data_IF_456192221993
#
_entry.id   IF_456192221993
#
_cell.length_a   1.000
_cell.length_b   1.000
_cell.length_c   1.000
_cell.angle_alpha   90.00
_cell.angle_beta   90.00
_cell.angle_gamma   90.00
#
_symmetry.space_group_name_H-M   'P 1'
#
loop_
_entity.id
_entity.type
_entity.pdbx_description
1 polymer ?
#
# COMPACT_ATOMS: atom_id res chain seq x y z
N UNK A 1 -6.58 8.05 6.47
CA UNK A 1 -7.17 7.35 7.25
C UNK A 1 -6.31 5.78 6.98
N UNK A 2 -5.74 5.15 8.70
CA UNK A 2 -5.09 4.66 8.93
C UNK A 2 -5.52 3.29 9.27
N UNK A 3 -4.48 2.04 8.88
CA UNK A 3 -5.06 0.63 8.64
C UNK A 3 -3.53 0.46 9.36
N UNK A 4 -3.70 -0.47 10.52
CA UNK A 4 -2.49 -1.09 11.23
C UNK A 4 -2.48 -2.53 10.86
N UNK A 5 -1.42 -3.58 11.20
CA UNK A 5 -1.08 -4.85 10.99
C UNK A 5 -1.38 -5.74 9.65
N UNK A 6 -1.68 -4.81 8.44
CA UNK A 6 -1.35 -5.65 7.34
C UNK A 6 -0.35 -5.98 7.10
N UNK A 7 -0.20 -7.41 6.41
CA UNK A 7 0.95 -8.10 5.75
C UNK A 7 0.85 -8.46 4.45
N UNK A 8 2.16 -8.19 4.10
CA UNK A 8 2.53 -8.06 2.15
C UNK A 8 2.78 -9.80 1.98
N UNK A 9 2.32 -10.67 1.92
CA UNK A 9 3.04 -11.90 1.00
C UNK A 9 3.72 -12.09 -0.13
N UNK A 10 4.85 -12.67 0.30
CA UNK A 10 5.32 -13.00 -1.15
C UNK A 10 4.64 -13.66 -2.33
N UNK A 11 5.00 -13.16 -3.28
CA UNK A 11 4.75 -13.52 -4.28
C UNK A 11 2.85 -13.11 -4.64
N UNK A 12 2.56 -12.19 -4.10
CA UNK A 12 1.00 -11.51 -4.34
C UNK A 12 1.54 -9.91 -4.05
N UNK A 13 0.48 -9.11 -4.03
CA UNK A 13 0.51 -7.86 -4.14
C UNK A 13 -1.30 -7.87 -3.42
N UNK A 14 -1.02 -6.38 -1.88
CA UNK A 14 -2.02 -6.12 -1.54
C UNK A 14 -2.65 -4.72 -2.37
N UNK A 15 -3.88 -4.80 -2.77
CA UNK A 15 -4.64 -3.35 -3.84
C UNK A 15 -5.25 -2.77 -2.82
N UNK A 16 -4.92 -1.56 -2.63
CA UNK A 16 -5.65 -0.25 -1.62
C UNK A 16 -6.40 0.21 -3.08
N UNK A 17 -8.28 0.35 -2.45
CA UNK A 17 -8.50 1.23 -3.85
C UNK A 17 -9.02 2.33 -2.72
N UNK A 18 -9.11 3.07 -3.35
CA UNK A 18 -9.03 4.77 -2.74
C UNK A 18 -10.37 5.73 -3.84
N UNK A 19 -10.91 6.99 -3.58
CA UNK A 19 -11.25 7.86 -4.31
C UNK A 19 -10.98 9.13 -3.82
N UNK A 20 -10.37 10.12 -4.71
CA UNK A 20 -10.52 11.50 -4.22
C UNK A 20 -11.74 12.06 -4.91
N UNK A 21 -12.05 12.94 -4.27
CA UNK A 21 -13.09 14.17 -5.02
C UNK A 21 -11.21 14.88 -5.46
N UNK A 22 -11.76 15.98 -6.64
CA UNK A 22 -11.51 16.72 -6.74
C UNK A 22 -10.72 17.30 -6.53
N UNK A 23 -9.08 17.58 -6.97
CA UNK A 23 -8.04 18.68 -6.38
C UNK A 23 -7.63 18.61 -4.79
N UNK A 24 -8.02 17.20 -4.52
CA UNK A 24 -7.38 16.97 -3.12
C UNK A 24 -6.11 15.71 -3.33
N UNK A 25 -5.08 16.35 -2.18
CA UNK A 25 -4.06 15.24 -2.09
C UNK A 25 -4.28 13.54 -1.81
N UNK A 26 -3.57 13.06 -2.85
CA UNK A 26 -4.55 11.26 -2.94
C UNK A 26 -3.02 10.71 -3.09
N UNK A 27 -2.92 9.81 -1.97
CA UNK A 27 -2.08 8.63 -2.28
C UNK A 27 -1.99 8.36 -1.12
N UNK A 28 -0.67 7.63 -0.61
CA UNK A 28 -0.32 6.63 0.91
C UNK A 28 0.72 7.02 1.38
N UNK A 29 1.00 6.62 2.40
CA UNK A 29 2.26 6.66 3.65
C UNK A 29 1.76 5.30 3.94
N UNK A 30 3.02 4.38 3.44
CA UNK A 30 3.42 2.85 4.16
C UNK A 30 4.66 2.69 4.75
N UNK A 31 4.14 2.37 6.10
CA UNK A 31 5.73 1.65 7.12
C UNK A 31 5.79 0.52 7.66
N UNK A 32 6.64 0.17 7.68
CA UNK A 32 7.10 -1.50 7.54
C UNK A 32 8.54 -1.32 9.06
N UNK A 33 9.10 -2.52 9.64
CA UNK A 33 10.09 -2.66 9.98
C UNK A 33 11.08 -3.30 9.01
N UNK A 34 12.34 -2.32 8.38
CA UNK A 34 13.00 -2.60 7.68
C UNK A 34 13.71 -4.16 7.67
N UNK A 35 13.69 -4.13 9.07
CA UNK A 35 14.56 -5.60 9.29
C UNK A 35 13.59 -7.61 8.74
N UNK A 36 12.85 -6.67 8.49
CA UNK A 36 11.60 -7.84 8.16
C UNK A 36 11.88 -8.32 6.87
N UNK A 37 12.34 -7.28 6.27
CA UNK A 37 11.94 -6.90 4.39
C UNK A 37 11.92 -6.16 3.75
N UNK A 38 12.23 -6.06 2.41
CA UNK A 38 11.83 -4.68 1.43
C UNK A 38 10.20 -4.88 1.31
N UNK A 39 9.60 -3.47 1.48
CA UNK A 39 8.50 -3.24 0.80
C UNK A 39 8.53 -2.56 -0.66
N UNK A 40 7.76 -3.17 -1.60
CA UNK A 40 7.44 -2.18 -3.28
C UNK A 40 5.64 -1.39 -2.93
N UNK A 41 6.10 0.14 -3.05
CA UNK A 41 4.74 0.61 -3.07
C UNK A 41 4.58 1.62 -4.46
N UNK A 42 3.69 1.23 -4.83
CA UNK A 42 3.21 2.06 -5.94
C UNK A 42 1.83 2.95 -6.04
N UNK A 43 1.46 3.60 -6.69
CA UNK A 43 -0.04 4.54 -6.75
C UNK A 43 -0.01 4.24 -8.25
N UNK A 44 -1.45 4.11 -8.84
CA UNK A 44 -2.09 3.57 -10.00
C UNK A 44 -3.60 4.57 -10.39
N UNK A 45 -3.98 4.75 -11.35
CA UNK A 45 -5.04 5.32 -11.85
C UNK A 45 -6.37 4.11 -11.56
N UNK A 46 -7.17 4.04 -12.29
CA UNK A 46 -8.30 3.25 -12.37
C UNK A 46 -7.68 2.42 -13.29
N UNK A 47 -7.26 2.78 -14.20
CA UNK A 47 -7.17 1.62 -15.29
C UNK A 47 -6.10 1.11 -15.18
N UNK A 48 -5.25 0.97 -13.97
CA UNK A 48 -3.80 0.37 -13.62
C UNK A 48 -2.47 0.75 -14.16
N UNK A 49 -2.95 2.59 -14.33
CA UNK A 49 -1.57 2.65 -14.69
C UNK A 49 -0.66 3.81 -14.29
N UNK A 50 0.63 3.32 -13.65
CA UNK A 50 1.52 4.03 -12.63
C UNK A 50 0.94 5.96 -12.71
N UNK A 51 0.50 6.15 -11.81
CA UNK A 51 0.53 7.60 -11.29
C UNK A 51 1.99 8.44 -11.44
N UNK A 52 2.53 9.39 -12.37
CA UNK A 52 2.98 9.89 -12.53
C UNK A 52 2.81 10.98 -11.08
N UNK A 53 4.39 11.09 -10.58
CA UNK A 53 4.45 12.23 -9.04
C UNK A 53 5.54 13.22 -9.52
N UNK A 54 5.31 13.88 -10.45
CA UNK A 54 6.41 14.95 -10.97
C UNK A 54 5.88 16.64 -11.09
N UNK A 55 4.63 16.28 -10.89
CA UNK A 55 3.85 17.62 -10.64
C UNK A 55 4.49 18.87 -9.11
N UNK A 56 4.59 19.94 -9.08
CA UNK A 56 4.37 20.87 -7.63
C UNK A 56 3.41 20.01 -6.62
N UNK A 57 4.45 20.40 -5.67
CA UNK A 57 3.66 19.24 -4.48
C UNK A 57 3.33 18.31 -4.55
N UNK A 58 3.92 17.79 -5.22
CA UNK A 58 3.71 15.54 -5.18
C UNK A 58 4.91 15.62 -4.22
N UNK A 59 4.92 14.19 -3.88
CA UNK A 59 5.90 13.50 -3.24
C UNK A 59 5.88 12.07 -3.68
N UNK A 60 7.40 11.76 -3.78
CA UNK A 60 8.03 10.41 -3.88
C UNK A 60 9.11 10.15 -3.08
N UNK A 61 8.57 10.21 -1.94
CA UNK A 61 9.73 9.28 -1.15
C UNK A 61 10.33 8.43 -0.70
N UNK A 62 10.66 7.39 -0.44
CA UNK A 62 11.34 5.97 -0.75
C UNK A 62 12.66 5.79 0.37
N UNK A 63 12.25 5.01 1.48
CA UNK A 63 13.36 5.01 2.75
C UNK A 63 13.19 3.37 3.14
N UNK A 64 13.75 3.51 3.78
CA UNK A 64 13.87 1.45 4.02
C UNK A 64 12.66 0.81 4.72
N UNK A 65 11.96 2.02 5.99
CA UNK A 65 10.98 1.45 6.39
C UNK A 65 9.61 2.81 6.13
N UNK A 66 9.84 3.71 5.13
CA UNK A 66 8.66 4.25 4.94
C UNK A 66 8.67 4.75 3.59
N UNK A 67 7.59 4.14 2.47
CA UNK A 67 7.39 4.81 1.87
C UNK A 67 6.09 6.17 1.25
N UNK A 68 6.11 7.30 0.88
CA UNK A 68 5.23 8.66 1.00
C UNK A 68 5.45 8.84 -0.15
N UNK A 69 4.58 8.19 -0.46
CA UNK A 69 3.80 8.77 -2.42
C UNK A 69 2.67 9.61 -2.43
N UNK A 70 2.35 10.62 -2.55
CA UNK A 70 1.14 11.67 -2.73
C UNK A 70 1.30 12.64 -3.89
N UNK A 71 0.22 12.56 -4.74
CA UNK A 71 -0.47 13.58 -5.60
C UNK A 71 -1.00 14.65 -5.02
N UNK A 72 -0.51 15.97 -5.52
CA UNK A 72 -1.10 17.21 -4.32
C UNK A 72 -2.36 17.36 -4.61
N UNK A 73 -2.64 17.15 -6.27
CA UNK A 73 -4.10 17.63 -6.82
C UNK A 73 -4.30 16.88 -7.81
N UNK A 74 -5.67 15.41 -7.21
CA UNK A 74 -5.94 14.34 -7.75
C UNK A 74 -7.39 14.52 -7.97
N UNK A 75 -8.04 13.72 -8.93
CA UNK A 75 -9.17 13.55 -8.79
C UNK A 75 -9.84 12.55 -9.77
N UNK A 76 -10.90 11.38 -8.94
CA UNK A 76 -11.01 10.24 -9.58
C UNK A 76 -10.52 9.18 -8.75
N UNK A 77 -10.76 7.60 -9.10
CA UNK A 77 -10.29 6.69 -8.69
C UNK A 77 -8.89 6.44 -8.44
N UNK A 78 -8.19 5.70 -7.53
CA UNK A 78 -6.81 5.42 -7.61
C UNK A 78 -6.78 4.26 -6.77
N UNK A 79 -5.53 3.68 -6.85
CA UNK A 79 -4.95 2.26 -6.58
C UNK A 79 -3.63 2.64 -5.83
N UNK A 80 -3.33 1.72 -4.71
CA UNK A 80 -1.86 1.77 -4.11
C UNK A 80 -1.41 0.32 -3.94
N UNK A 81 -0.75 -0.18 -4.63
CA UNK A 81 0.17 -1.47 -4.93
C UNK A 81 0.87 -1.58 -2.96
N UNK A 82 1.07 -1.95 -2.88
CA UNK A 82 1.77 -2.74 -1.61
C UNK A 82 2.05 -4.44 -2.13
N UNK A 83 3.75 -4.56 -1.92
CA UNK A 83 4.33 -6.05 -2.48
C UNK A 83 5.58 -6.10 -1.67
N UNK A 84 5.48 -7.47 -1.38
CA UNK A 84 6.91 -7.80 -0.47
C UNK A 84 7.69 -8.70 -1.50
N UNK A 85 8.57 -7.84 -2.30
CA UNK A 85 9.28 -8.54 -3.38
C UNK A 85 10.24 -10.34 -3.07
N UNK A 86 10.40 -9.97 -1.54
CA UNK A 86 11.12 -11.42 -1.09
C UNK A 86 10.43 -12.20 -0.85
N UNK A 87 11.08 -13.14 -0.29
CA UNK A 87 10.84 -14.51 0.05
C UNK A 87 9.50 -14.67 1.80
N UNK A 88 9.72 -13.26 2.38
CA UNK A 88 9.06 -13.36 3.60
C UNK A 88 7.92 -12.23 4.00
N UNK A 89 6.92 -12.67 4.44
CA UNK A 89 5.94 -11.96 5.19
C UNK A 89 6.30 -10.70 5.32
N UNK A 90 5.74 -9.84 5.40
CA UNK A 90 5.99 -8.15 6.05
C UNK A 90 5.21 -7.35 6.10
N UNK A 91 5.16 -7.35 7.61
CA UNK A 91 3.67 -6.50 8.35
C UNK A 91 4.20 -5.19 8.29
N UNK A 92 2.91 -4.37 7.83
CA UNK A 92 3.04 -2.81 7.53
C UNK A 92 1.73 -2.05 8.03
N UNK A 93 1.79 -0.80 8.39
CA UNK A 93 0.85 -0.14 8.30
C UNK A 93 0.69 0.96 7.13
N UNK A 94 -0.59 1.41 6.83
CA UNK A 94 -0.99 2.22 5.51
C UNK A 94 -1.35 3.38 5.95
N UNK A 95 -1.33 4.53 6.16
CA UNK A 95 -1.84 5.85 6.03
C UNK A 95 -2.42 6.14 4.33
N UNK A 96 -3.63 6.08 4.58
CA UNK A 96 -4.22 6.68 3.31
C UNK A 96 -4.28 7.82 3.05
N UNK A 97 -4.26 9.02 2.34
CA UNK A 97 -4.56 10.56 1.79
C UNK A 97 -5.64 9.87 0.88
N UNK A 98 -6.92 10.23 1.27
CA UNK A 98 -8.02 10.43 0.15
C UNK A 98 -9.03 10.90 1.04
N UNK A 99 -10.08 11.79 0.50
CA UNK A 99 -11.36 11.88 1.55
C UNK A 99 -12.10 11.09 1.28
N UNK A 100 -12.59 10.25 0.22
CA UNK A 100 -13.82 9.03 0.12
C UNK A 100 -13.02 7.92 -0.27
N UNK A 101 -13.00 7.28 1.12
CA UNK A 101 -12.72 5.19 1.22
C UNK A 101 -14.08 4.68 0.35
N UNK A 102 -13.62 3.85 -0.35
CA UNK A 102 -14.83 3.03 -1.17
C UNK A 102 -13.60 1.42 -1.11
N UNK A 103 -14.42 1.09 0.33
CA UNK A 103 -14.26 -0.73 0.74
C UNK A 103 -14.37 -1.30 -0.53
N UNK A 104 -14.18 -1.41 -1.67
CA UNK A 104 -14.07 -2.90 -2.58
C UNK A 104 -14.06 -4.24 -1.46
N UNK A 105 -15.40 -4.61 -1.65
CA UNK A 105 -14.79 -6.25 -1.06
C UNK A 105 -14.37 -7.76 -1.18
N UNK A 106 -13.31 -6.72 -2.14
CA UNK A 106 -11.59 -7.47 -2.27
C UNK A 106 -10.37 -7.54 -1.30
N UNK A 107 -10.82 -7.03 0.31
CA UNK A 107 -9.55 -7.60 0.93
C UNK A 107 -10.21 -9.23 1.33
N UNK A 108 -9.33 -9.96 0.40
CA UNK A 108 -8.97 -11.11 1.11
C UNK A 108 -7.50 -11.13 0.72
N UNK A 109 -7.04 -10.25 2.04
CA UNK A 109 -5.35 -10.10 2.46
C UNK A 109 -5.38 -11.85 3.24
N UNK A 110 -4.21 -12.34 2.98
CA UNK A 110 -4.38 -13.64 2.66
C UNK A 110 -3.55 -13.22 4.33
N UNK A 111 -4.74 -13.79 5.41
CA UNK A 111 -4.56 -14.01 6.82
C UNK A 111 -3.20 -14.51 7.20
N UNK A 112 -2.35 -13.88 6.93
CA UNK A 112 -0.47 -14.21 7.66
C UNK A 112 -1.05 -14.85 9.02
N UNK A 113 -1.37 -16.08 9.16
CA UNK A 113 -1.06 -16.58 10.60
C UNK A 113 0.21 -17.02 11.05
N UNK A 114 0.41 -16.56 12.62
CA UNK A 114 1.50 -16.98 13.38
C UNK A 114 1.79 -18.24 12.77
N UNK A 115 3.24 -19.06 12.70
CA UNK A 115 3.25 -20.45 12.18
C UNK A 115 3.73 -21.16 13.66
N UNK A 116 4.10 -22.12 13.47
CA UNK A 116 4.35 -22.83 15.29
C UNK A 116 5.59 -22.17 15.88
N UNK A 117 6.27 -21.36 15.20
CA UNK A 117 7.38 -20.51 15.74
C UNK A 117 7.44 -19.08 16.20
N UNK A 118 6.11 -18.42 15.67
CA UNK A 118 5.42 -17.28 15.97
C UNK A 118 6.29 -16.41 14.71
N UNK A 119 6.39 -16.86 13.17
CA UNK A 119 6.65 -15.79 12.29
C UNK A 119 5.51 -16.15 11.38
N UNK A 120 5.25 -14.72 10.91
CA UNK A 120 3.75 -14.68 10.21
C UNK A 120 4.47 -15.92 9.14
N UNK A 121 3.35 -16.65 8.80
CA UNK A 121 3.16 -17.44 7.41
C UNK A 121 1.68 -17.13 6.44
N UNK A 122 2.10 -16.60 5.15
CA UNK A 122 0.75 -16.58 4.52
C UNK A 122 0.37 -17.75 3.34
N UNK A 123 -0.52 -18.81 4.21
CA UNK A 123 -0.98 -19.66 3.75
C UNK A 123 -1.18 -19.72 2.39
N UNK A 124 -0.65 -20.07 1.27
CA UNK A 124 -1.10 -20.22 -0.27
C UNK A 124 -2.35 -20.48 -0.60
N UNK A 125 -3.02 -20.06 -1.52
CA UNK A 125 -4.11 -20.13 -1.94
C UNK A 125 -4.05 -21.69 -3.01
#
# INVERSE_FOLDING_TARGET
>A
MRFNGQVACPGDADWIHAHADCCNPSGARVRWDASRGPLEVELFDSEGDPLPLSAPGDIDQRQPSEVYLLRAKYGGPFLVRVQAPGAVAVPYSVELFAPVFVPKPSFIAPQATPDARGDLSCHGR
#
